data_IF_491031387823
#
_entry.id   IF_491031387823
#
_cell.length_a   1.000
_cell.length_b   1.000
_cell.length_c   1.000
_cell.angle_alpha   90.00
_cell.angle_beta   90.00
_cell.angle_gamma   90.00
#
_symmetry.space_group_name_H-M   'P 1'
#
loop_
_entity.id
_entity.type
_entity.pdbx_description
1 polymer ?
#
# COMPACT_ATOMS: atom_id res chain seq x y z
N UNK A 1 8.38 11.04 -59.75
CA UNK A 1 8.04 11.61 -58.43
C UNK A 1 9.13 13.03 -58.08
N UNK A 2 7.59 13.85 -57.46
CA UNK A 2 7.81 14.98 -57.23
C UNK A 2 8.87 15.70 -56.20
N UNK A 3 10.00 16.15 -56.89
CA UNK A 3 11.00 16.75 -55.82
C UNK A 3 10.93 17.21 -54.77
N UNK A 4 9.63 18.04 -54.81
CA UNK A 4 8.77 18.78 -53.30
C UNK A 4 8.41 17.55 -52.38
N UNK A 5 8.17 16.42 -53.40
CA UNK A 5 7.60 15.05 -51.82
C UNK A 5 8.75 14.65 -51.08
N UNK A 6 9.87 14.40 -52.02
CA UNK A 6 10.93 13.74 -51.67
C UNK A 6 12.13 14.45 -50.67
N UNK A 7 12.02 15.49 -50.87
CA UNK A 7 12.71 16.66 -49.52
C UNK A 7 11.54 16.60 -47.98
N UNK A 8 10.08 16.71 -48.21
CA UNK A 8 8.96 16.83 -47.17
C UNK A 8 9.62 15.56 -46.39
N UNK A 9 10.18 14.13 -47.10
CA UNK A 9 9.71 13.15 -46.85
C UNK A 9 11.49 13.32 -45.88
N UNK A 10 12.62 13.03 -46.58
CA UNK A 10 13.40 13.44 -46.16
C UNK A 10 14.18 13.77 -44.79
N UNK A 11 13.25 15.24 -44.76
CA UNK A 11 13.35 15.97 -43.74
C UNK A 11 12.43 15.29 -42.29
N UNK A 12 11.69 14.89 -42.67
CA UNK A 12 10.43 14.21 -41.80
C UNK A 12 11.64 13.24 -41.22
N UNK A 13 12.31 12.20 -42.02
CA UNK A 13 12.70 11.24 -41.64
C UNK A 13 14.18 11.58 -40.91
N UNK A 14 14.73 12.64 -40.93
CA UNK A 14 15.69 13.05 -40.44
C UNK A 14 15.58 14.00 -38.69
N UNK A 15 14.38 14.41 -38.74
CA UNK A 15 13.87 14.99 -37.37
C UNK A 15 13.20 13.85 -37.06
N UNK A 16 12.40 12.83 -37.14
CA UNK A 16 12.72 11.73 -36.37
C UNK A 16 13.95 10.91 -35.43
N UNK A 17 15.13 10.73 -36.71
CA UNK A 17 16.04 10.25 -36.12
C UNK A 17 16.92 11.37 -35.05
N UNK A 18 16.77 12.01 -35.47
CA UNK A 18 17.32 13.57 -34.35
C UNK A 18 16.60 12.99 -33.11
N UNK A 19 15.10 13.12 -33.26
CA UNK A 19 14.25 12.90 -31.54
C UNK A 19 14.43 11.79 -31.11
N UNK A 20 14.77 10.30 -32.00
CA UNK A 20 14.83 9.76 -30.93
C UNK A 20 16.53 9.37 -30.41
N UNK A 21 17.39 9.96 -30.94
CA UNK A 21 18.81 9.98 -30.30
C UNK A 21 18.47 11.48 -29.45
N UNK A 22 18.04 11.93 -29.22
CA UNK A 22 17.62 13.28 -28.01
C UNK A 22 17.01 12.57 -26.67
N UNK A 23 15.70 11.62 -27.10
CA UNK A 23 15.37 11.07 -26.15
C UNK A 23 16.20 9.44 -25.54
N UNK A 24 17.22 8.86 -26.32
CA UNK A 24 17.91 7.79 -25.86
C UNK A 24 18.89 8.66 -24.76
N UNK A 25 19.49 9.84 -25.09
CA UNK A 25 20.60 10.09 -24.16
C UNK A 25 19.62 11.12 -23.10
N UNK A 26 18.68 11.16 -22.87
CA UNK A 26 17.65 11.45 -21.99
C UNK A 26 17.51 10.20 -20.60
N UNK A 27 17.31 9.32 -21.56
CA UNK A 27 16.91 7.66 -21.06
C UNK A 27 18.34 7.04 -19.72
N UNK A 28 19.27 7.11 -21.10
CA UNK A 28 20.64 6.86 -20.13
C UNK A 28 21.18 7.76 -18.83
N UNK A 29 20.49 9.20 -18.58
CA UNK A 29 20.75 9.53 -17.46
C UNK A 29 19.87 9.18 -16.17
N UNK A 30 19.45 8.27 -16.55
CA UNK A 30 18.79 7.27 -15.25
C UNK A 30 20.07 6.43 -14.54
N UNK A 31 20.31 6.75 -13.62
CA UNK A 31 21.32 5.28 -12.48
C UNK A 31 20.02 4.40 -12.40
N UNK A 32 20.81 3.25 -12.73
CA UNK A 32 19.83 2.01 -12.54
C UNK A 32 20.67 1.42 -11.09
N UNK A 33 19.64 1.81 -10.43
CA UNK A 33 20.84 0.80 -9.13
C UNK A 33 20.62 -0.67 -9.64
N UNK A 34 21.91 -0.94 -9.85
CA UNK A 34 22.57 -2.78 -9.60
C UNK A 34 22.54 -3.10 -8.32
N UNK A 35 22.40 -4.36 -8.23
CA UNK A 35 22.61 -5.68 -7.44
C UNK A 35 21.39 -5.98 -6.40
N UNK A 36 21.02 -7.46 -6.06
CA UNK A 36 22.21 -8.37 -6.55
C UNK A 36 20.57 -10.22 -6.72
N UNK A 37 20.95 -10.42 -7.98
CA UNK A 37 21.84 -11.69 -7.78
C UNK A 37 21.51 -12.78 -7.00
N UNK A 38 20.15 -13.77 -7.23
CA UNK A 38 19.84 -15.20 -7.07
C UNK A 38 21.04 -15.70 -6.18
N UNK A 39 20.64 -16.22 -5.08
CA UNK A 39 20.82 -18.01 -4.56
C UNK A 39 20.00 -18.79 -4.46
N UNK A 40 20.17 -20.23 -4.17
CA UNK A 40 19.28 -21.05 -3.85
C UNK A 40 19.21 -21.93 -2.85
N UNK A 41 18.06 -22.51 -2.63
CA UNK A 41 17.79 -23.98 -1.84
C UNK A 41 18.71 -24.89 -1.55
N UNK A 42 18.64 -25.46 -0.50
CA UNK A 42 17.86 -26.40 -0.22
C UNK A 42 17.86 -26.86 1.41
N UNK A 43 17.77 -27.93 1.87
CA UNK A 43 16.90 -29.06 1.70
C UNK A 43 15.97 -29.66 3.06
N UNK A 44 15.03 -30.39 2.81
CA UNK A 44 14.26 -31.19 3.52
C UNK A 44 14.75 -32.05 4.08
N UNK A 45 14.73 -31.97 5.70
CA UNK A 45 15.28 -33.19 6.69
C UNK A 45 14.16 -33.82 7.30
N UNK A 46 14.01 -35.41 6.74
CA UNK A 46 12.76 -36.78 7.36
C UNK A 46 13.83 -36.87 8.72
N UNK A 47 12.61 -36.92 9.57
CA UNK A 47 13.27 -37.71 10.35
C UNK A 47 11.22 -38.67 11.13
N UNK A 48 11.50 -39.79 10.60
CA UNK A 48 10.80 -41.09 10.94
C UNK A 48 10.63 -41.50 12.58
N UNK A 49 10.09 -41.27 13.05
CA UNK A 49 9.74 -42.07 14.46
C UNK A 49 8.39 -42.71 14.50
N UNK A 50 8.56 -44.28 14.32
CA UNK A 50 7.98 -45.77 14.57
C UNK A 50 7.51 -45.81 15.76
N UNK A 51 6.18 -46.14 16.68
CA UNK A 51 6.56 -46.21 17.81
C UNK A 51 4.93 -46.73 18.49
N UNK A 52 4.77 -47.72 18.89
CA UNK A 52 3.58 -48.46 18.91
C UNK A 52 2.91 -48.85 20.26
N UNK A 53 1.91 -48.53 20.50
CA UNK A 53 0.57 -49.35 21.26
C UNK A 53 -0.32 -48.96 22.45
N UNK A 54 -1.15 -49.55 22.17
CA UNK A 54 -2.35 -49.94 23.16
C UNK A 54 -3.79 -48.62 22.88
N UNK A 55 -4.90 -49.98 23.20
CA UNK A 55 -5.96 -49.00 22.96
C UNK A 55 -7.11 -49.05 24.21
N UNK A 56 -7.26 -47.81 24.82
CA UNK A 56 -7.81 -47.79 26.73
C UNK A 56 -9.04 -46.95 26.42
N UNK A 57 -10.18 -47.36 26.37
CA UNK A 57 -11.23 -46.30 26.34
C UNK A 57 -11.44 -45.66 27.48
N UNK A 58 -12.16 -44.48 27.11
CA UNK A 58 -12.23 -43.19 28.48
C UNK A 58 -13.32 -42.64 28.22
N UNK A 59 -14.25 -42.15 28.93
CA UNK A 59 -15.38 -41.40 29.27
C UNK A 59 -15.82 -40.55 28.76
N UNK A 60 -16.76 -40.20 27.45
CA UNK A 60 -17.45 -39.10 27.24
C UNK A 60 -17.55 -37.81 27.99
N UNK A 61 -16.35 -37.00 27.32
CA UNK A 61 -16.62 -35.51 28.22
C UNK A 61 -17.64 -34.68 27.63
N UNK A 62 -18.34 -34.00 28.78
CA UNK A 62 -19.43 -32.79 28.45
C UNK A 62 -19.16 -32.16 26.95
N UNK A 63 -20.10 -32.30 26.25
CA UNK A 63 -20.23 -31.08 24.90
C UNK A 63 -19.74 -29.75 25.31
N UNK A 64 -18.38 -29.24 25.36
CA UNK A 64 -17.97 -28.04 25.12
C UNK A 64 -19.27 -26.81 24.42
N UNK A 65 -19.82 -26.10 25.07
CA UNK A 65 -20.97 -25.28 24.39
C UNK A 65 -19.90 -24.63 23.16
N UNK A 66 -20.33 -24.41 22.00
CA UNK A 66 -20.29 -23.85 21.40
C UNK A 66 -19.64 -21.90 21.44
N UNK A 67 -17.54 -22.09 21.46
CA UNK A 67 -17.31 -20.49 21.65
C UNK A 67 -18.06 -19.97 20.81
N UNK A 68 -18.67 -18.61 21.08
CA UNK A 68 -18.91 -17.73 19.70
C UNK A 68 -17.65 -17.63 19.44
N UNK A 69 -18.36 -17.53 17.64
CA UNK A 69 -17.42 -17.37 16.66
C UNK A 69 -16.91 -16.05 16.98
N UNK A 70 -15.38 -15.26 16.75
CA UNK A 70 -14.89 -14.07 16.53
C UNK A 70 -16.12 -13.54 16.09
N UNK A 71 -16.29 -12.29 16.16
CA UNK A 71 -17.10 -10.98 15.06
C UNK A 71 -15.90 -10.74 14.08
N UNK A 72 -15.91 -11.13 12.82
CA UNK A 72 -15.35 -10.53 11.58
C UNK A 72 -15.74 -9.08 11.70
N UNK A 73 -14.67 -8.14 11.64
CA UNK A 73 -14.19 -6.93 11.41
C UNK A 73 -14.36 -6.14 10.02
N UNK A 74 -15.59 -5.68 10.27
CA UNK A 74 -16.03 -4.52 9.60
C UNK A 74 -14.78 -3.36 9.13
N UNK A 75 -14.03 -4.21 7.81
CA UNK A 75 -13.16 -2.40 7.44
C UNK A 75 -13.98 -0.91 7.20
N UNK A 76 -13.77 -0.56 7.34
CA UNK A 76 -14.38 1.45 6.95
C UNK A 76 -13.23 1.83 6.07
N UNK A 77 -14.05 2.85 5.49
CA UNK A 77 -13.06 3.37 4.77
C UNK A 77 -13.80 5.17 4.52
N UNK A 78 -12.52 6.31 4.61
CA UNK A 78 -12.88 7.08 4.43
C UNK A 78 -12.42 7.87 3.27
N UNK A 79 -12.45 9.16 2.74
CA UNK A 79 -12.02 9.55 1.41
C UNK A 79 -11.43 11.34 2.18
N UNK A 80 -10.73 11.17 2.18
CA UNK A 80 -9.94 13.09 1.79
C UNK A 80 -9.47 13.35 0.84
N UNK A 81 -9.93 14.01 0.42
CA UNK A 81 -9.88 14.97 -1.18
C UNK A 81 -9.43 16.37 -1.28
N UNK A 82 -9.00 16.83 -1.90
CA UNK A 82 -8.44 18.32 -2.55
C UNK A 82 -9.34 18.55 -4.04
N UNK A 83 -8.28 19.56 -4.36
CA UNK A 83 -8.77 19.89 -5.98
C UNK A 83 -7.96 19.12 -7.11
N UNK A 84 -7.09 18.78 -6.69
CA UNK A 84 -5.72 17.67 -7.56
C UNK A 84 -6.47 16.11 -6.48
N UNK A 85 -6.03 15.72 -5.87
CA UNK A 85 -5.90 14.46 -5.08
C UNK A 85 -7.11 14.12 -4.59
N UNK A 86 -7.74 12.81 -4.61
CA UNK A 86 -8.15 11.97 -3.51
C UNK A 86 -7.13 11.21 -3.13
N UNK A 87 -7.72 10.87 -1.27
CA UNK A 87 -6.91 9.52 -0.55
C UNK A 87 -8.16 9.06 -0.06
N UNK A 88 -7.92 7.55 -0.32
CA UNK A 88 -8.93 6.74 0.39
C UNK A 88 -8.09 5.97 1.42
N UNK A 89 -8.72 6.24 2.48
CA UNK A 89 -7.89 5.70 4.19
C UNK A 89 -9.16 5.22 4.48
N UNK A 90 -8.28 3.77 4.84
CA UNK A 90 -8.80 2.53 5.62
C UNK A 90 -8.53 2.37 6.67
N UNK A 91 -9.33 1.67 7.90
CA UNK A 91 -9.14 1.68 9.19
C UNK A 91 -8.35 0.30 9.50
N UNK A 92 -8.22 -0.78 8.55
CA UNK A 92 -7.33 -1.77 8.48
C UNK A 92 -5.96 -1.03 8.18
N UNK A 93 -5.21 -1.07 9.39
CA UNK A 93 -3.76 -0.63 9.10
C UNK A 93 -3.54 0.90 9.32
N UNK A 94 -4.63 1.77 9.59
CA UNK A 94 -4.89 3.04 9.63
C UNK A 94 -4.50 4.23 8.97
N UNK A 95 -4.25 3.61 7.39
CA UNK A 95 -3.84 4.39 6.52
C UNK A 95 -4.45 4.30 4.98
N UNK A 96 -3.39 5.13 3.98
CA UNK A 96 -4.00 5.35 2.93
C UNK A 96 -3.45 4.08 2.35
N UNK A 97 -5.09 3.57 1.70
CA UNK A 97 -4.59 2.50 0.86
C UNK A 97 -4.45 2.71 -1.17
N UNK A 98 -5.18 3.69 -0.99
CA UNK A 98 -5.17 4.08 -2.93
C UNK A 98 -5.24 6.12 -3.21
N UNK A 99 -4.37 6.15 -4.03
CA UNK A 99 -4.33 7.74 -4.12
C UNK A 99 -5.31 7.63 -5.74
N UNK A 100 -6.00 8.14 -5.48
CA UNK A 100 -6.60 8.91 -7.28
C UNK A 100 -5.71 10.30 -7.81
N UNK A 101 -5.12 10.61 -8.61
CA UNK A 101 -4.87 11.92 -9.41
C UNK A 101 -5.90 12.31 -9.91
N UNK A 102 -6.36 13.30 -9.98
CA UNK A 102 -8.08 13.91 -10.77
C UNK A 102 -7.35 14.69 -11.71
N UNK A 103 -6.31 15.40 -11.94
CA UNK A 103 -5.71 15.86 -12.99
C UNK A 103 -5.12 15.20 -14.02
N UNK A 104 -5.05 13.63 -14.34
CA UNK A 104 -4.19 13.30 -14.95
C UNK A 104 -5.23 11.70 -15.73
N UNK A 105 -5.43 11.46 -16.60
CA UNK A 105 -6.06 10.21 -17.25
C UNK A 105 -4.80 8.97 -17.48
N UNK A 106 -5.00 7.51 -17.57
CA UNK A 106 -4.90 6.61 -17.28
C UNK A 106 -5.56 6.33 -18.61
N UNK A 107 -5.44 4.84 -19.04
CA UNK A 107 -6.27 4.03 -20.43
C UNK A 107 -7.38 4.19 -20.21
N UNK A 108 -8.03 4.01 -21.19
CA UNK A 108 -9.31 4.25 -21.02
C UNK A 108 -10.63 5.45 -20.71
N UNK A 109 -9.74 6.89 -20.37
CA UNK A 109 -10.20 7.67 -19.71
C UNK A 109 -10.74 7.54 -18.30
N UNK A 110 -9.89 6.77 -17.75
CA UNK A 110 -9.43 6.31 -16.04
C UNK A 110 -9.01 7.54 -15.71
N UNK A 111 -8.87 7.63 -14.65
CA UNK A 111 -7.76 8.37 -13.65
C UNK A 111 -7.04 7.66 -13.15
N UNK A 112 -5.63 8.54 -13.12
CA UNK A 112 -4.14 7.75 -12.68
C UNK A 112 -4.29 7.16 -10.80
N UNK A 113 -4.34 6.31 -10.85
CA UNK A 113 -4.32 5.75 -9.60
C UNK A 113 -3.13 4.88 -8.96
N UNK A 114 -2.34 5.66 -7.73
CA UNK A 114 -1.28 5.27 -7.16
C UNK A 114 -1.91 3.64 -6.16
N UNK A 115 -0.93 3.65 -5.69
CA UNK A 115 -1.13 2.46 -4.93
C UNK A 115 -2.56 0.95 -5.27
N UNK A 116 -2.12 -0.16 -4.88
CA UNK A 116 -3.02 -0.79 -5.25
C UNK A 116 -3.83 -1.40 -3.63
N UNK A 117 -5.21 -1.46 -3.79
CA UNK A 117 -6.34 -1.94 -2.57
C UNK A 117 -5.67 -2.69 -1.87
N UNK A 118 -4.75 -3.84 -2.32
CA UNK A 118 -4.69 -5.37 -1.95
C UNK A 118 -2.98 -5.32 -1.13
N UNK A 119 -2.32 -4.20 -1.33
CA UNK A 119 -1.63 -3.13 -0.45
C UNK A 119 -1.28 -2.98 1.05
N UNK A 120 -0.17 -3.37 1.47
CA UNK A 120 -0.07 -2.48 2.83
C UNK A 120 -0.37 -0.48 2.85
N UNK A 121 -1.34 -0.60 3.41
CA UNK A 121 -1.44 0.98 3.10
C UNK A 121 -0.84 1.91 3.87
N UNK A 122 -0.26 2.91 3.17
CA UNK A 122 0.65 4.23 3.00
C UNK A 122 0.69 4.60 4.96
N UNK A 123 1.68 4.73 5.86
CA UNK A 123 1.23 4.95 6.98
C UNK A 123 1.28 3.78 7.79
N UNK A 124 0.87 2.24 7.23
CA UNK A 124 0.67 1.32 8.56
C UNK A 124 1.92 0.91 9.14
N UNK A 125 1.94 0.71 10.55
CA UNK A 125 2.76 0.69 11.36
C UNK A 125 2.57 -0.67 11.79
N UNK A 126 3.59 -1.71 11.57
CA UNK A 126 3.69 -2.64 11.94
C UNK A 126 4.49 -3.27 12.58
N UNK A 127 4.48 -4.33 13.60
CA UNK A 127 5.57 -4.88 14.64
C UNK A 127 6.30 -5.51 14.30
N UNK A 128 5.94 -6.77 13.67
CA UNK A 128 7.06 -7.30 12.45
C UNK A 128 6.45 -7.37 10.92
N UNK A 129 7.49 -6.66 10.44
CA UNK A 129 7.79 -6.82 9.23
C UNK A 129 7.34 -7.92 8.04
N UNK A 130 8.13 -9.09 8.59
CA UNK A 130 7.93 -10.40 7.80
C UNK A 130 6.95 -11.20 8.05
N UNK A 131 5.95 -11.12 9.12
CA UNK A 131 4.33 -11.46 9.15
C UNK A 131 3.52 -10.17 9.71
N UNK A 132 2.89 -9.75 8.41
CA UNK A 132 2.61 -8.34 9.00
C UNK A 132 0.95 -8.90 9.00
N UNK A 133 0.25 -8.11 10.66
CA UNK A 133 -0.44 -7.59 10.93
C UNK A 133 -1.33 -6.30 11.04
N UNK A 134 -2.22 -6.11 10.50
CA UNK A 134 -2.47 -5.10 10.16
C UNK A 134 -3.49 -4.79 11.53
N UNK A 135 -2.78 -3.67 12.36
CA UNK A 135 -4.02 -3.53 13.11
C UNK A 135 -5.59 -2.67 13.19
N UNK A 136 -6.48 -2.84 13.48
CA UNK A 136 -7.54 -2.55 13.45
C UNK A 136 -8.13 -1.24 14.18
N UNK A 137 -7.84 0.20 13.09
CA UNK A 137 -8.19 1.65 13.91
C UNK A 137 -10.03 1.49 14.12
N UNK A 138 -9.88 2.29 15.12
CA UNK A 138 -11.39 3.48 14.74
C UNK A 138 -11.17 4.78 14.00
N UNK A 139 -11.56 4.65 12.65
CA UNK A 139 -11.64 5.62 11.97
C UNK A 139 -13.00 7.00 12.51
N UNK A 140 -12.64 8.46 12.12
CA UNK A 140 -13.44 9.14 12.79
C UNK A 140 -12.60 10.53 11.64
N UNK A 141 -13.64 11.12 11.21
CA UNK A 141 -13.44 12.67 10.72
C UNK A 141 -13.63 13.67 11.49
N UNK A 142 -12.72 14.70 11.48
CA UNK A 142 -12.52 15.75 12.53
C UNK A 142 -12.08 16.82 11.13
N UNK A 143 -13.10 17.83 10.85
CA UNK A 143 -13.28 18.64 9.79
C UNK A 143 -12.60 18.16 8.84
N UNK A 144 -11.35 18.56 8.38
CA UNK A 144 -10.92 18.43 7.00
C UNK A 144 -9.41 17.46 7.36
N UNK A 145 -9.79 16.64 8.25
CA UNK A 145 -8.56 15.64 8.78
C UNK A 145 -9.50 14.42 8.96
N UNK A 146 -8.66 12.97 9.14
CA UNK A 146 -9.10 12.13 9.19
C UNK A 146 -8.34 11.66 10.40
N UNK A 147 -9.09 11.34 11.47
CA UNK A 147 -8.06 10.49 12.33
C UNK A 147 -8.43 9.15 12.90
N UNK A 148 -7.50 8.40 13.02
CA UNK A 148 -7.50 6.51 13.38
C UNK A 148 -7.05 6.66 14.69
N UNK A 149 -7.63 6.30 15.91
CA UNK A 149 -7.18 6.21 16.91
C UNK A 149 -6.81 3.96 17.32
N UNK A 150 -6.18 3.96 17.88
CA UNK A 150 -5.87 2.57 18.13
C UNK A 150 -5.29 1.80 19.21
N UNK A 151 -5.68 0.79 20.14
CA UNK A 151 -4.93 0.97 21.90
C UNK A 151 -4.53 -0.84 21.47
N UNK A 152 -2.83 -0.88 21.74
CA UNK A 152 -2.48 -1.55 21.77
C UNK A 152 -2.20 -2.80 23.11
N UNK A 153 -2.30 -3.78 22.63
CA UNK A 153 -2.42 -4.93 23.98
C UNK A 153 -1.36 -4.40 25.31
N UNK A 154 -0.64 -3.25 24.81
CA UNK A 154 0.21 -2.98 25.85
C UNK A 154 0.00 -1.87 26.45
N UNK A 155 -1.50 -1.32 26.31
CA UNK A 155 -2.17 -0.23 26.69
C UNK A 155 -1.29 1.48 26.17
N UNK A 156 -0.91 1.06 25.27
CA UNK A 156 -0.31 2.22 24.52
C UNK A 156 -1.45 2.43 23.41
N UNK A 157 -2.19 3.92 23.16
CA UNK A 157 -2.49 4.53 22.44
C UNK A 157 -1.95 5.11 21.02
N UNK A 158 -1.93 4.58 19.99
CA UNK A 158 -1.89 4.80 18.83
C UNK A 158 -2.79 5.68 18.22
N UNK A 159 -2.35 7.31 17.66
CA UNK A 159 -3.22 7.93 17.10
C UNK A 159 -2.35 8.86 16.01
N UNK A 160 -3.06 8.63 14.69
CA UNK A 160 -2.98 9.06 13.46
C UNK A 160 -3.73 10.14 12.82
N UNK A 161 -3.24 11.02 11.93
CA UNK A 161 -4.16 12.25 11.78
C UNK A 161 -3.63 12.52 10.30
N UNK A 162 -4.59 12.42 8.95
CA UNK A 162 -4.27 12.47 8.17
C UNK A 162 -4.99 13.92 7.62
N UNK A 163 -4.48 14.88 6.91
CA UNK A 163 -4.69 16.12 6.75
C UNK A 163 -3.91 16.58 4.64
N UNK A 164 -4.60 17.37 4.39
CA UNK A 164 -4.17 18.19 3.72
C UNK A 164 -3.02 19.50 3.92
N UNK A 165 -1.53 19.73 3.51
CA UNK A 165 -1.21 21.15 3.58
C UNK A 165 -1.66 22.12 3.58
N UNK A 166 -1.80 23.61 3.64
CA UNK A 166 -2.18 24.33 3.65
C UNK A 166 -2.15 24.82 2.18
N UNK A 167 -3.34 25.53 1.22
CA UNK A 167 -3.69 25.43 0.21
C UNK A 167 -2.45 26.38 -0.21
N UNK A 168 -1.21 25.71 -0.96
CA UNK A 168 -0.56 26.43 -2.12
C UNK A 168 -0.53 25.37 -3.44
N UNK A 169 -0.87 26.38 -4.38
CA UNK A 169 -0.95 25.40 -5.63
C UNK A 169 -0.01 24.31 -6.01
N UNK A 170 1.22 24.00 -5.30
CA UNK A 170 2.32 23.44 -5.38
C UNK A 170 2.59 22.23 -4.79
N UNK A 171 1.39 22.65 -2.93
CA UNK A 171 1.41 21.54 -2.52
C UNK A 171 -0.17 20.66 -2.20
N UNK A 172 -0.68 20.82 -3.00
CA UNK A 172 -2.01 20.06 -3.65
C UNK A 172 -1.41 18.54 -3.31
N UNK A 173 -0.32 18.37 -3.34
CA UNK A 173 0.40 16.89 -3.64
C UNK A 173 0.41 16.44 -2.00
N UNK A 174 0.94 17.49 -1.21
CA UNK A 174 1.13 17.00 0.23
C UNK A 174 0.47 16.83 1.02
N UNK A 175 0.43 15.16 1.81
CA UNK A 175 -0.27 14.95 2.48
C UNK A 175 0.52 14.98 4.15
N UNK A 176 -0.18 15.22 4.86
CA UNK A 176 0.36 15.18 6.17
C UNK A 176 -0.04 13.98 6.98
N UNK A 177 0.78 13.09 7.98
CA UNK A 177 0.04 12.44 8.84
C UNK A 177 0.79 12.74 9.92
N UNK A 178 0.02 13.13 11.11
CA UNK A 178 0.60 13.38 12.30
C UNK A 178 0.54 12.22 13.21
N UNK A 179 1.58 11.33 14.15
CA UNK A 179 1.37 10.21 14.71
C UNK A 179 1.84 10.55 16.08
N UNK A 180 0.62 10.37 17.12
CA UNK A 180 0.95 10.34 18.18
C UNK A 180 0.80 8.98 19.11
N UNK A 181 1.93 8.65 20.23
CA UNK A 181 2.28 7.66 20.97
C UNK A 181 1.82 8.35 22.26
N UNK A 182 1.07 7.80 23.16
CA UNK A 182 0.17 7.82 24.55
C UNK A 182 0.53 6.81 25.31
N UNK A 183 1.29 6.86 25.96
CA UNK A 183 1.20 5.50 27.27
C UNK A 183 0.01 4.90 27.86
N UNK A 184 -0.84 4.06 28.23
CA UNK A 184 -1.54 4.13 29.34
C UNK A 184 -0.63 4.06 30.56
N UNK A 185 -1.71 5.02 31.47
CA UNK A 185 -1.67 5.22 32.86
C UNK A 185 -1.62 3.69 33.67
N UNK A 186 -0.29 3.29 34.28
CA UNK A 186 -0.10 1.93 34.63
C UNK A 186 -0.80 2.07 36.02
#
# INVERSE_FOLDING_TARGET
MDRTAWIAVTLCVLGLVAWEIYVAKQRLSRPIPADAILTPTPALSETTATGSSIPASAPALPQASPRPAPVAFVEKTETLRNSDIELHLTSRGGGISEVVLLRYAAEENKRVTLNLPDRLPIGAILQDPATPNLPEYKLSRTGDAVRFEYVTPANMTIRKTFSFAPAKEKDNYLAHLDVDFVNGET
#
